data_IF_466534520855
#
_entry.id   IF_466534520855
#
_cell.length_a   1.000
_cell.length_b   1.000
_cell.length_c   1.000
_cell.angle_alpha   90.00
_cell.angle_beta   90.00
_cell.angle_gamma   90.00
#
_symmetry.space_group_name_H-M   'P 1'
#
loop_
_entity.id
_entity.type
_entity.pdbx_description
1 polymer ?
#
# COMPACT_ATOMS: atom_id res chain seq x y z
N UNK A 1 -0.93 -4.84 6.48
CA UNK A 1 -0.98 -3.21 5.97
C UNK A 1 -2.15 -2.71 7.06
N UNK A 2 -3.30 -2.34 6.78
CA UNK A 2 -4.08 -1.60 7.37
C UNK A 2 -4.59 -2.04 8.97
N UNK A 3 -4.98 -3.09 9.19
CA UNK A 3 -5.35 -3.60 10.58
C UNK A 3 -3.81 -3.66 11.12
N UNK A 4 -2.94 -4.02 10.81
CA UNK A 4 -1.62 -4.14 11.45
C UNK A 4 -1.22 -2.64 12.20
N UNK A 5 -1.39 -1.23 10.92
CA UNK A 5 -1.03 0.20 11.68
C UNK A 5 -2.02 0.44 12.28
N UNK A 6 -3.67 -0.12 12.18
CA UNK A 6 -4.49 0.54 13.14
C UNK A 6 -3.83 -0.06 14.56
N UNK A 7 -3.96 -1.26 14.62
CA UNK A 7 -3.17 -1.77 15.97
C UNK A 7 -2.25 -1.33 16.88
N UNK A 8 -1.14 -0.59 15.59
CA UNK A 8 -0.07 0.27 16.70
C UNK A 8 -0.77 1.29 16.95
N UNK A 9 -1.12 1.86 15.62
CA UNK A 9 -2.22 3.21 15.92
C UNK A 9 -3.08 3.41 17.62
N UNK A 10 -3.88 2.21 17.95
CA UNK A 10 -4.51 2.24 18.64
C UNK A 10 -3.44 2.10 20.14
N UNK A 11 -2.12 1.18 19.77
CA UNK A 11 -0.86 0.92 20.62
C UNK A 11 -1.11 2.04 21.77
N UNK A 12 0.02 3.15 20.64
CA UNK A 12 0.49 4.82 20.58
C UNK A 12 -0.66 5.45 21.54
N UNK A 13 -1.94 5.29 20.68
CA UNK A 13 -2.95 6.38 21.38
C UNK A 13 -3.14 6.30 22.89
N UNK A 14 -3.36 4.96 23.18
CA UNK A 14 -3.47 4.61 24.61
C UNK A 14 -2.96 4.23 25.54
N UNK A 15 -1.09 4.65 24.77
CA UNK A 15 0.24 5.04 25.80
C UNK A 15 0.27 6.55 25.97
N UNK A 16 -0.45 7.49 25.40
CA UNK A 16 -0.26 8.40 25.30
C UNK A 16 -1.00 9.20 26.60
N UNK A 17 -0.42 10.02 27.59
CA UNK A 17 -1.25 10.36 28.67
C UNK A 17 -1.27 11.85 28.65
N UNK A 18 -1.05 12.65 27.55
CA UNK A 18 -1.43 14.00 27.93
C UNK A 18 -1.84 14.62 26.08
N UNK A 19 -2.18 15.85 25.85
CA UNK A 19 -2.87 16.27 24.87
C UNK A 19 -1.62 16.68 23.86
N UNK A 20 -0.37 16.93 24.36
CA UNK A 20 0.73 17.16 23.43
C UNK A 20 1.54 15.64 22.94
N UNK A 21 1.15 14.97 23.40
CA UNK A 21 1.86 13.15 23.36
C UNK A 21 0.60 12.63 22.54
N UNK A 22 -0.55 12.91 22.50
CA UNK A 22 -1.63 12.90 21.56
C UNK A 22 -1.08 13.34 19.88
N UNK A 23 -1.22 14.29 19.94
CA UNK A 23 -0.62 15.14 18.82
C UNK A 23 0.93 14.69 18.26
N UNK A 24 1.54 14.64 19.20
CA UNK A 24 2.93 13.79 18.84
C UNK A 24 2.81 12.13 18.19
N UNK A 25 2.18 11.51 18.90
CA UNK A 25 1.62 10.18 18.49
C UNK A 25 0.66 10.13 16.84
N UNK A 26 0.28 11.27 16.58
CA UNK A 26 -1.02 11.30 15.12
C UNK A 26 0.63 11.97 14.07
N UNK A 27 1.56 12.09 14.39
CA UNK A 27 2.48 12.67 13.08
C UNK A 27 3.58 11.13 13.16
N UNK A 28 3.33 10.70 14.12
CA UNK A 28 4.34 9.31 14.00
C UNK A 28 3.53 8.46 13.06
N UNK A 29 2.22 8.55 12.80
CA UNK A 29 1.54 7.76 12.07
C UNK A 29 2.52 7.44 10.71
N UNK A 30 3.11 8.37 10.28
CA UNK A 30 4.05 8.22 8.78
C UNK A 30 5.12 7.67 9.29
N UNK A 31 5.65 7.10 10.00
CA UNK A 31 6.80 6.22 10.17
C UNK A 31 6.94 5.23 11.36
N UNK A 32 7.41 4.36 11.36
CA UNK A 32 7.83 2.99 12.06
C UNK A 32 9.46 2.69 12.20
N UNK A 33 9.85 3.25 13.47
CA UNK A 33 11.51 2.97 13.90
C UNK A 33 11.95 4.13 13.20
N UNK A 34 11.71 5.02 12.85
CA UNK A 34 12.28 6.59 12.23
C UNK A 34 12.16 6.39 10.63
N UNK A 35 11.98 5.32 10.14
CA UNK A 35 11.81 4.74 8.57
C UNK A 35 10.60 5.15 8.29
N UNK A 36 10.21 5.45 6.91
CA UNK A 36 8.94 5.93 6.12
C UNK A 36 8.12 4.52 6.02
N UNK A 37 6.51 4.75 6.22
CA UNK A 37 5.95 3.67 6.68
C UNK A 37 4.74 4.55 5.93
N UNK A 38 4.36 3.57 4.31
CA UNK A 38 2.64 3.68 4.35
C UNK A 38 2.14 2.78 4.35
N UNK A 39 0.40 2.79 3.72
CA UNK A 39 -0.44 1.40 3.63
C UNK A 39 -0.71 2.25 2.45
N UNK A 40 -0.76 1.15 1.41
CA UNK A 40 -1.23 1.59 0.11
C UNK A 40 -2.89 0.65 0.10
N UNK A 41 -3.49 1.55 -1.06
CA UNK A 41 -5.05 1.15 -1.06
C UNK A 41 -5.08 -0.49 -1.41
N UNK A 42 -5.67 -1.56 -0.69
CA UNK A 42 -6.01 -2.90 -0.94
C UNK A 42 -5.21 -3.13 -0.42
N UNK A 43 -3.64 -3.11 0.32
CA UNK A 43 -3.15 -3.56 1.15
C UNK A 43 -3.48 -4.88 1.91
N UNK A 44 -3.38 -5.77 1.59
CA UNK A 44 -3.53 -7.17 2.87
C UNK A 44 -3.75 -6.84 4.51
N UNK A 45 -4.51 -7.33 5.05
CA UNK A 45 -4.88 -6.55 6.66
C UNK A 45 -3.50 -6.77 7.50
N UNK A 46 -2.89 -7.79 7.46
CA UNK A 46 -1.66 -8.09 8.15
C UNK A 46 -0.36 -8.19 7.28
N UNK A 47 -0.09 -8.19 6.07
CA UNK A 47 1.07 -8.04 5.19
C UNK A 47 1.72 -6.89 5.38
N UNK A 48 3.01 -7.23 5.46
CA UNK A 48 3.86 -5.97 5.99
C UNK A 48 5.02 -6.06 4.78
N UNK A 49 5.64 -5.64 3.77
CA UNK A 49 6.81 -5.14 2.94
C UNK A 49 7.56 -4.55 3.18
N UNK A 50 9.10 -4.39 3.32
CA UNK A 50 9.79 -3.68 4.13
C UNK A 50 11.64 -3.66 2.17
N UNK A 51 11.22 -2.55 1.57
CA UNK A 51 12.30 -2.39 0.67
C UNK A 51 12.42 -1.09 0.75
N UNK A 52 13.18 -0.38 -0.12
CA UNK A 52 13.51 1.14 -0.25
C UNK A 52 12.30 1.03 -1.89
N UNK A 53 11.88 2.03 -2.23
CA UNK A 53 10.94 2.78 -3.26
C UNK A 53 11.92 2.62 -4.43
N UNK A 54 12.85 2.95 -4.80
CA UNK A 54 14.07 2.71 -5.76
C UNK A 54 14.10 1.38 -6.24
N UNK A 55 13.85 0.34 -5.19
CA UNK A 55 14.22 -0.60 -5.29
C UNK A 55 12.59 -1.33 -6.46
N UNK A 56 11.89 -0.93 -6.22
CA UNK A 56 10.34 -1.31 -6.91
C UNK A 56 10.23 -0.43 -8.66
N UNK A 57 10.29 -1.36 -9.49
CA UNK A 57 9.72 -0.97 -10.53
C UNK A 57 8.64 -1.39 -11.46
N UNK A 58 7.88 -0.52 -11.95
CA UNK A 58 6.54 -0.69 -12.95
C UNK A 58 7.37 -0.21 -14.53
N UNK A 59 7.31 -1.08 -15.02
CA UNK A 59 7.79 -0.75 -16.66
C UNK A 59 6.53 -1.11 -17.37
N UNK A 60 6.29 -0.06 -18.56
CA UNK A 60 5.20 0.32 -18.99
C UNK A 60 5.84 -0.35 -20.87
N UNK A 61 5.30 -0.94 -21.38
CA UNK A 61 5.87 -1.41 -22.69
C UNK A 61 5.55 -0.46 -23.84
N UNK A 62 6.44 0.16 -24.59
CA UNK A 62 6.23 1.81 -25.23
C UNK A 62 5.63 0.98 -26.70
N UNK A 63 4.47 1.57 -27.01
CA UNK A 63 3.39 1.59 -28.37
C UNK A 63 2.28 0.62 -27.37
N UNK A 64 2.25 -0.04 -26.46
CA UNK A 64 1.48 -1.20 -26.24
C UNK A 64 -0.09 -0.33 -25.72
N UNK A 65 -0.07 0.91 -25.49
CA UNK A 65 -1.24 1.80 -25.20
C UNK A 65 -2.18 1.74 -26.34
N UNK A 66 -3.41 1.35 -26.11
CA UNK A 66 -4.48 1.11 -26.55
C UNK A 66 -5.66 2.05 -26.16
N UNK A 67 -6.81 2.84 -26.74
CA UNK A 67 -7.56 3.45 -26.27
C UNK A 67 -8.79 3.61 -27.55
N UNK A 68 -9.94 3.49 -26.85
CA UNK A 68 -11.45 2.85 -27.68
C UNK A 68 -12.22 3.78 -26.40
N UNK A 69 -13.14 4.57 -27.35
CA UNK A 69 -13.84 5.49 -26.98
C UNK A 69 -15.41 5.16 -27.95
N UNK A 70 -16.42 4.59 -28.04
CA UNK A 70 -17.64 4.89 -28.59
C UNK A 70 -19.08 4.26 -27.90
N UNK A 71 -19.85 4.96 -28.47
CA UNK A 71 -21.01 4.23 -28.21
C UNK A 71 -21.33 3.13 -28.85
N UNK A 72 -22.03 2.02 -27.92
CA UNK A 72 -22.37 0.81 -28.17
C UNK A 72 -23.87 0.55 -28.09
N UNK A 73 -24.29 0.46 -29.50
CA UNK A 73 -26.00 0.34 -30.09
C UNK A 73 -26.10 -0.39 -28.45
N UNK A 74 -25.84 -1.81 -29.00
CA UNK A 74 -26.06 -2.87 -28.42
C UNK A 74 -26.47 -2.92 -27.20
N UNK A 75 -25.31 -2.34 -26.22
CA UNK A 75 -25.27 -2.30 -24.80
C UNK A 75 -25.97 -1.17 -24.67
N UNK A 76 -26.44 -0.39 -25.48
CA UNK A 76 -27.46 1.12 -25.20
C UNK A 76 -26.43 1.94 -24.58
N UNK A 77 -25.46 2.16 -24.79
CA UNK A 77 -24.33 2.41 -23.13
C UNK A 77 -22.89 3.26 -24.04
N UNK A 78 -22.69 3.92 -23.61
CA UNK A 78 -21.22 4.69 -24.02
C UNK A 78 -19.49 4.07 -23.20
N UNK A 79 -18.98 3.73 -24.03
CA UNK A 79 -17.89 2.57 -23.33
C UNK A 79 -16.53 3.25 -23.94
N UNK A 80 -15.70 3.06 -22.47
CA UNK A 80 -14.58 3.84 -22.86
C UNK A 80 -13.19 2.74 -22.19
N UNK A 81 -12.49 2.40 -23.14
CA UNK A 81 -11.55 1.09 -22.81
C UNK A 81 -10.26 1.68 -22.78
N UNK A 82 -9.37 1.25 -21.87
CA UNK A 82 -8.16 1.61 -22.08
C UNK A 82 -7.30 -0.03 -22.12
N UNK A 83 -6.09 -0.07 -22.81
CA UNK A 83 -5.35 -1.30 -22.79
C UNK A 83 -4.03 -1.07 -22.90
N UNK A 84 -2.79 -1.87 -21.85
CA UNK A 84 -1.66 -1.25 -21.51
C UNK A 84 -1.10 -2.35 -21.41
N UNK A 85 0.50 -2.40 -21.33
CA UNK A 85 1.41 -3.87 -21.25
C UNK A 85 1.74 -3.01 -20.02
N UNK A 86 1.90 -3.63 -18.46
CA UNK A 86 2.86 -3.57 -17.78
C UNK A 86 3.41 -4.63 -17.57
N UNK A 87 4.50 -4.61 -16.66
CA UNK A 87 5.62 -5.84 -15.84
C UNK A 87 6.05 -5.04 -14.65
N UNK A 88 5.77 -5.50 -13.58
CA UNK A 88 5.84 -5.22 -12.15
C UNK A 88 7.01 -6.05 -11.60
N UNK A 89 8.34 -5.34 -11.48
CA UNK A 89 9.27 -5.79 -10.97
C UNK A 89 10.39 -5.20 -9.62
N UNK A 90 11.26 -6.15 -8.92
CA UNK A 90 12.31 -5.78 -8.16
C UNK A 90 13.34 -5.36 -9.02
N UNK A 91 14.08 -4.39 -8.45
CA UNK A 91 15.63 -4.15 -8.74
C UNK A 91 16.39 -5.91 -8.25
N UNK A 92 16.36 -5.73 -7.19
CA UNK A 92 17.57 -6.20 -6.69
C UNK A 92 16.20 -7.17 -5.61
N UNK A 93 16.46 -8.25 -5.59
CA UNK A 93 15.76 -9.32 -4.65
C UNK A 93 16.30 -9.05 -3.33
N UNK A 94 17.50 -9.15 -2.71
CA UNK A 94 18.11 -8.99 -1.28
C UNK A 94 17.66 -8.06 -0.87
N UNK A 95 16.95 -6.47 -1.32
CA UNK A 95 16.85 -5.74 -0.56
C UNK A 95 15.31 -5.99 -0.41
N UNK A 96 14.44 -6.75 -0.78
CA UNK A 96 12.67 -7.02 -0.40
C UNK A 96 12.78 -7.95 0.44
N UNK A 97 12.11 -7.77 1.70
CA UNK A 97 11.58 -8.84 2.99
C UNK A 97 10.38 -8.74 2.89
N UNK A 98 9.27 -9.79 3.09
CA UNK A 98 7.91 -9.23 3.22
C UNK A 98 7.54 -10.19 4.63
N UNK A 99 6.40 -10.22 5.15
CA UNK A 99 5.89 -11.31 6.04
C UNK A 99 4.14 -11.30 5.43
N UNK A 100 3.99 -12.54 5.43
CA UNK A 100 2.50 -13.00 5.14
C UNK A 100 1.40 -13.08 6.02
N UNK A 101 0.77 -12.90 5.51
CA UNK A 101 -0.84 -12.34 6.51
C UNK A 101 -1.14 -13.49 7.62
N UNK A 102 -0.93 -14.71 7.28
CA UNK A 102 -1.16 -15.76 7.81
C UNK A 102 0.16 -16.39 8.82
N UNK A 103 1.47 -15.56 9.05
CA UNK A 103 2.12 -15.41 9.43
C UNK A 103 2.31 -14.92 10.72
N UNK A 104 1.17 -13.74 10.91
CA UNK A 104 0.90 -12.53 12.15
C UNK A 104 -0.24 -13.01 12.90
N UNK A 105 -0.44 -13.04 14.02
CA UNK A 105 -0.90 -13.29 15.05
C UNK A 105 -1.10 -11.62 15.85
N UNK A 106 -2.54 -11.12 15.89
CA UNK A 106 -2.48 -9.79 16.80
C UNK A 106 -2.73 -10.30 18.10
N UNK A 107 -2.15 -10.61 19.24
CA UNK A 107 -2.39 -10.93 20.29
C UNK A 107 -2.68 -9.59 20.99
N UNK A 108 -4.42 -9.67 21.28
CA UNK A 108 -5.03 -8.95 22.05
C UNK A 108 -4.43 -8.91 23.32
N UNK A 109 -3.80 -7.54 23.81
CA UNK A 109 -3.75 -7.71 25.48
C UNK A 109 -5.15 -6.55 26.44
#
# INVERSE_FOLDING_TARGET
GAELAAAERLRLFNAADRPADTAAAQMLMGSVAGRFAFVPPFMPGKRLAVTTLSNLHIYTQKGSRRFRAEFVEDRSAYEHSYLRNEGYALGNGFLYAAVDDAAITLVKK
#
